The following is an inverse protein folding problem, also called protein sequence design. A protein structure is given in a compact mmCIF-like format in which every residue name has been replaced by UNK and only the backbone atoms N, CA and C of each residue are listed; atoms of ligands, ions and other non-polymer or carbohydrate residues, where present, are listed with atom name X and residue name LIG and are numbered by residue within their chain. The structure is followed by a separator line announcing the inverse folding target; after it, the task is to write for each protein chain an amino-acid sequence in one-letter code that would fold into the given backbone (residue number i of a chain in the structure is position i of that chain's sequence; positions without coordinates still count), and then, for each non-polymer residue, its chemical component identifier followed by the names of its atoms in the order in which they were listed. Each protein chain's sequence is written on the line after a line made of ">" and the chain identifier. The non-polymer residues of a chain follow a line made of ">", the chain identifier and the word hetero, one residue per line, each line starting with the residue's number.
data_IF_865915793275
#
_entry.id   IF_865915793275
#
_cell.length_a   1.000
_cell.length_b   1.000
_cell.length_c   1.000
_cell.angle_alpha   90.00
_cell.angle_beta   90.00
_cell.angle_gamma   90.00
#
_symmetry.space_group_name_H-M   'P 1'
#
loop_
_entity.id
_entity.type
_entity.pdbx_description
1 polymer ?
#
# COMPACT_ATOMS: atom_id res chain seq x y z
N UNK A 1 -12.78 1.42 17.80
CA UNK A 1 -11.63 2.29 17.11
C UNK A 1 -12.09 4.03 17.28
N UNK A 2 -13.46 4.20 16.89
CA UNK A 2 -14.02 5.54 17.19
C UNK A 2 -13.84 6.02 18.55
N UNK A 3 -13.72 5.65 19.69
CA UNK A 3 -13.28 6.06 21.01
C UNK A 3 -11.76 7.00 21.34
N UNK A 4 -10.84 6.10 20.31
CA UNK A 4 -9.51 6.66 20.76
C UNK A 4 -9.01 8.35 19.68
N UNK A 5 -9.71 8.35 18.64
CA UNK A 5 -9.04 9.42 18.01
C UNK A 5 -9.42 10.89 18.74
N UNK A 6 -10.54 10.66 19.13
CA UNK A 6 -11.55 11.83 20.08
C UNK A 6 -10.68 11.99 21.14
N UNK A 7 -10.35 10.76 22.05
CA UNK A 7 -9.19 11.57 23.13
C UNK A 7 -8.16 12.02 22.75
N UNK A 8 -7.54 11.20 21.58
CA UNK A 8 -6.28 12.11 21.20
C UNK A 8 -6.07 13.70 20.96
N UNK A 9 -7.32 13.44 20.08
CA UNK A 9 -7.46 15.34 19.77
C UNK A 9 -7.95 16.37 21.07
N UNK A 10 -8.61 15.98 22.22
CA UNK A 10 -8.38 16.52 23.38
C UNK A 10 -7.31 16.81 23.71
N UNK A 11 -6.30 15.08 24.13
CA UNK A 11 -5.50 15.36 24.78
C UNK A 11 -4.23 16.59 24.40
N UNK A 12 -4.28 16.79 22.71
CA UNK A 12 -3.55 17.22 22.23
C UNK A 12 -3.59 18.93 22.25
N UNK A 13 -5.07 19.10 22.52
CA UNK A 13 -5.66 20.48 22.38
C UNK A 13 -6.18 20.74 21.35
N UNK A 14 -6.53 19.94 20.25
CA UNK A 14 -6.71 20.35 18.93
C UNK A 14 -8.24 20.49 18.55
N UNK A 15 -8.38 21.73 18.18
CA UNK A 15 -9.57 21.63 17.65
C UNK A 15 -9.97 21.82 15.95
N UNK A 16 -11.07 21.32 15.45
CA UNK A 16 -10.72 20.98 14.05
C UNK A 16 -12.46 21.89 13.57
N UNK A 17 -12.57 23.11 14.59
CA UNK A 17 -13.51 23.74 13.92
C UNK A 17 -14.99 22.81 13.41
N UNK A 18 -15.35 21.64 14.06
CA UNK A 18 -16.58 20.60 13.65
C UNK A 18 -15.91 19.87 12.56
N UNK A 19 -15.01 19.84 12.09
CA UNK A 19 -14.19 18.52 11.24
C UNK A 19 -13.93 17.19 11.61
N UNK A 20 -14.05 17.18 13.10
CA UNK A 20 -13.68 15.78 13.99
C UNK A 20 -14.42 14.34 13.42
N UNK A 21 -15.33 14.42 13.23
CA UNK A 21 -16.16 13.39 12.68
C UNK A 21 -15.72 12.99 11.17
N UNK A 22 -15.38 14.08 10.04
CA UNK A 22 -15.13 13.91 8.70
C UNK A 22 -13.77 12.92 8.96
N UNK A 23 -12.98 13.94 9.82
CA UNK A 23 -11.37 13.55 9.75
C UNK A 23 -11.31 11.67 10.56
N UNK A 24 -12.11 11.67 11.24
CA UNK A 24 -12.35 10.41 12.22
C UNK A 24 -12.79 9.57 10.42
N UNK A 25 -13.83 9.78 10.18
CA UNK A 25 -14.78 8.85 8.78
C UNK A 25 -13.45 8.46 7.92
N UNK A 26 -12.42 10.08 7.09
CA UNK A 26 -11.52 9.97 6.09
C UNK A 26 -10.34 8.65 7.04
N UNK A 27 -9.43 9.06 8.25
CA UNK A 27 -9.01 7.78 8.61
C UNK A 27 -9.49 6.26 8.34
N UNK A 28 -10.73 6.13 8.94
CA UNK A 28 -10.62 4.79 8.60
C UNK A 28 -11.35 4.08 7.01
N UNK A 29 -11.09 4.86 6.29
CA UNK A 29 -11.28 4.72 5.31
C UNK A 29 -10.04 4.26 4.49
N UNK A 30 -8.92 5.18 4.86
CA UNK A 30 -7.43 5.33 3.65
C UNK A 30 -7.29 3.83 3.97
N UNK A 31 -6.30 3.33 2.75
CA UNK A 31 -5.33 2.68 2.39
C UNK A 31 -5.71 0.96 1.67
N UNK A 32 -5.07 0.41 0.90
CA UNK A 32 -5.71 -0.56 0.13
C UNK A 32 -6.34 -1.72 0.60
N UNK A 33 -5.82 -2.08 2.05
CA UNK A 33 -6.50 -3.69 2.61
C UNK A 33 -6.41 -4.79 1.38
N UNK A 34 -5.64 -4.86 0.76
CA UNK A 34 -5.37 -6.21 -0.19
C UNK A 34 -6.33 -6.08 -1.30
N UNK A 35 -6.77 -5.46 -1.88
CA UNK A 35 -8.24 -4.64 -3.02
C UNK A 35 -9.52 -4.73 -2.26
N UNK A 36 -9.47 -4.70 -1.11
CA UNK A 36 -10.98 -4.70 -0.06
C UNK A 36 -10.75 -3.74 0.51
N UNK A 37 -9.93 -2.22 0.12
CA UNK A 37 -10.64 -1.18 0.77
C UNK A 37 -11.67 -0.19 0.05
N UNK A 38 -11.87 0.25 1.26
CA UNK A 38 -13.30 1.45 0.84
C UNK A 38 -12.79 2.25 -0.88
N UNK A 39 -13.56 2.02 -1.68
CA UNK A 39 -13.17 2.60 -3.17
C UNK A 39 -14.00 4.01 -2.97
N UNK A 40 -15.00 4.45 -2.02
CA UNK A 40 -15.21 5.44 -2.58
C UNK A 40 -15.35 6.28 -1.11
N UNK A 41 -14.15 7.39 -1.48
CA UNK A 41 -13.80 8.25 0.19
C UNK A 41 -14.35 9.13 -0.12
N UNK A 42 -14.29 10.06 1.61
CA UNK A 42 -14.22 11.38 1.76
C UNK A 42 -13.31 12.20 0.81
N UNK A 43 -13.18 13.05 0.51
CA UNK A 43 -12.81 13.77 -0.08
C UNK A 43 -11.16 14.17 0.17
N UNK A 44 -11.15 14.76 1.47
CA UNK A 44 -9.76 14.34 2.30
C UNK A 44 -9.31 13.22 2.04
N UNK A 45 -9.82 12.03 2.73
CA UNK A 45 -9.10 11.02 2.60
C UNK A 45 -8.52 10.18 1.01
N UNK A 46 -9.28 10.51 0.13
CA UNK A 46 -8.78 10.75 -1.13
C UNK A 46 -7.69 10.89 -1.44
N UNK A 47 -7.32 12.08 -1.32
CA UNK A 47 -5.98 13.09 -1.15
C UNK A 47 -4.70 12.06 0.31
N UNK A 48 -5.12 11.54 1.04
CA UNK A 48 -4.03 10.96 2.00
C UNK A 48 -3.90 9.64 1.55
N UNK A 49 -4.99 8.89 0.76
CA UNK A 49 -4.66 7.69 0.29
C UNK A 49 -4.35 7.65 -0.77
N UNK A 50 -4.18 8.55 -1.15
CA UNK A 50 -3.09 8.86 -3.04
C UNK A 50 -1.78 9.06 -2.49
N UNK A 51 -1.61 10.04 -1.06
CA UNK A 51 -0.54 10.25 -1.24
C UNK A 51 0.42 8.80 -0.41
N UNK A 52 0.02 8.18 0.51
CA UNK A 52 0.05 6.86 1.63
C UNK A 52 0.41 5.67 0.13
N UNK A 53 0.03 5.63 -1.24
CA UNK A 53 0.02 3.92 -1.72
C UNK A 53 1.24 5.03 -2.77
N UNK A 54 1.24 6.18 -3.05
CA UNK A 54 2.33 6.60 -3.97
C UNK A 54 3.78 6.69 -2.99
N UNK A 55 3.60 6.94 -1.47
CA UNK A 55 4.89 6.84 -1.14
C UNK A 55 5.49 5.11 -1.06
N UNK A 56 4.66 4.02 -1.19
CA UNK A 56 4.56 2.84 -1.23
C UNK A 56 5.23 2.47 -2.55
N UNK A 57 5.33 3.37 -3.53
CA UNK A 57 5.48 2.99 -4.84
C UNK A 57 7.39 3.50 -5.02
N UNK A 58 8.01 3.20 -6.48
CA UNK A 58 8.83 3.72 -7.05
C UNK A 58 10.44 3.06 -6.07
N UNK A 59 11.34 3.91 -6.50
CA UNK A 59 12.40 3.13 -5.89
C UNK A 59 12.26 3.17 -4.03
N UNK A 60 11.68 3.54 -3.67
CA UNK A 60 12.02 3.92 -1.99
C UNK A 60 10.70 2.37 -1.41
N UNK A 61 9.99 2.41 -2.72
CA UNK A 61 8.69 1.83 -2.12
C UNK A 61 9.29 0.05 -2.53
N UNK A 62 10.55 -0.01 -3.55
CA UNK A 62 11.39 -1.32 -3.78
C UNK A 62 12.20 -1.40 -2.26
N UNK A 63 12.96 -0.69 -1.98
CA UNK A 63 13.94 -0.87 -0.88
C UNK A 63 13.08 -1.16 0.09
N UNK A 64 11.78 -0.75 0.26
CA UNK A 64 11.22 -0.83 1.55
C UNK A 64 9.93 -2.26 1.70
N UNK A 65 10.13 -2.46 0.47
CA UNK A 65 9.63 -3.91 0.21
C UNK A 65 10.39 -5.05 0.88
N UNK A 66 11.74 -5.22 0.69
CA UNK A 66 13.15 -6.21 0.60
C UNK A 66 13.35 -5.84 2.27
N UNK A 67 13.16 -4.69 2.50
CA UNK A 67 13.54 -4.59 3.89
C UNK A 67 12.59 -4.81 4.89
N UNK A 68 11.61 -4.92 4.48
CA UNK A 68 10.31 -5.29 5.63
C UNK A 68 9.91 -6.91 5.16
N UNK A 69 10.43 -7.17 3.89
CA UNK A 69 10.49 -8.72 4.26
C UNK A 69 11.40 -9.43 4.53
N UNK A 70 12.74 -9.02 4.48
CA UNK A 70 13.92 -9.39 5.49
C UNK A 70 13.89 -9.54 6.97
N UNK A 71 13.14 -7.98 7.38
CA UNK A 71 12.36 -8.13 8.70
C UNK A 71 11.96 -9.02 8.90
N UNK A 72 11.03 -9.96 8.33
CA UNK A 72 10.25 -11.06 8.22
C UNK A 72 10.35 -12.35 8.17
N UNK A 73 12.11 -12.10 7.40
CA UNK A 73 12.25 -13.70 6.88
C UNK A 73 11.58 -14.25 5.92
N UNK A 74 10.63 -13.25 5.19
CA UNK A 74 10.42 -13.25 4.13
C UNK A 74 11.57 -13.89 2.67
N UNK A 75 11.34 -14.96 2.30
CA UNK A 75 12.87 -15.07 1.21
C UNK A 75 12.73 -14.07 0.26
N UNK A 76 13.36 -13.30 -0.61
CA UNK A 76 13.13 -12.52 -1.72
C UNK A 76 12.69 -13.54 -2.75
N UNK A 77 13.23 -14.48 -2.92
CA UNK A 77 12.62 -15.39 -4.07
C UNK A 77 12.92 -16.90 -3.94
N UNK A 78 12.07 -17.69 -3.71
CA UNK A 78 12.45 -19.74 -3.39
C UNK A 78 11.73 -19.75 -4.14
N UNK A 79 11.65 -21.34 -5.56
CA UNK A 79 10.95 -21.47 -6.16
C UNK A 79 9.91 -22.23 -5.82
N UNK A 80 10.17 -22.99 -4.63
CA UNK A 80 8.88 -23.80 -4.14
C UNK A 80 7.68 -22.85 -3.82
N UNK A 81 7.74 -21.48 -4.06
CA UNK A 81 6.45 -20.93 -3.30
C UNK A 81 6.05 -20.43 -4.68
N UNK A 82 6.54 -21.07 -5.60
CA UNK A 82 6.29 -20.19 -7.28
C UNK A 82 4.53 -20.62 -7.45
N UNK A 83 4.01 -19.58 -7.22
CA UNK A 83 2.40 -19.59 -7.82
C UNK A 83 1.41 -19.83 -6.98
N UNK A 84 1.75 -19.25 -5.30
CA UNK A 84 0.74 -19.02 -4.22
C UNK A 84 -0.32 -17.93 -4.80
N UNK A 85 -1.34 -18.26 -4.43
CA UNK A 85 -2.12 -17.31 -4.71
C UNK A 85 -3.13 -16.58 -3.31
N UNK A 86 -3.31 -15.44 -3.37
CA UNK A 86 -3.78 -14.74 -2.65
C UNK A 86 -5.43 -14.59 -3.09
N UNK A 87 -6.55 -15.32 -2.37
CA UNK A 87 -7.90 -15.54 -2.37
C UNK A 87 -8.58 -14.62 -1.45
N UNK A 88 -8.06 -13.92 -0.27
CA UNK A 88 -9.07 -13.72 0.63
C UNK A 88 -7.68 -12.19 1.36
N UNK A 89 -8.66 -11.76 2.46
CA UNK A 89 -7.81 -10.68 2.99
C UNK A 89 -6.66 -11.53 4.05
N UNK A 90 -7.60 -12.65 4.80
CA UNK A 90 -6.73 -13.61 5.83
C UNK A 90 -5.50 -14.18 5.04
N UNK A 91 -5.19 -14.21 3.89
CA UNK A 91 -4.46 -14.75 3.08
C UNK A 91 -3.28 -14.11 3.13
N UNK A 92 -3.98 -12.47 2.54
CA UNK A 92 -3.28 -11.76 2.05
C UNK A 92 -2.16 -11.36 3.74
N UNK A 93 -2.39 -11.18 4.52
CA UNK A 93 -1.49 -11.72 5.72
C UNK A 93 -1.01 -12.65 6.27
N UNK A 94 -1.51 -13.64 6.11
CA UNK A 94 -0.74 -14.73 6.85
C UNK A 94 0.05 -15.97 5.61
N UNK A 95 -0.34 -15.80 4.59
CA UNK A 95 0.33 -16.87 3.40
C UNK A 95 1.96 -16.20 3.19
N UNK A 96 2.53 -17.32 3.49
CA UNK A 96 3.57 -17.23 2.82
C UNK A 96 3.70 -16.99 1.20
N UNK A 97 5.24 -16.32 0.61
CA UNK A 97 5.16 -16.02 -0.56
C UNK A 97 6.37 -15.16 -0.88
N UNK A 98 6.89 -15.29 -1.84
CA UNK A 98 8.40 -14.63 -2.64
C UNK A 98 8.57 -12.99 -2.01
N UNK A 99 9.29 -12.68 -1.26
CA UNK A 99 9.01 -10.74 -1.17
C UNK A 99 8.90 -9.92 -2.48
N UNK A 100 9.10 -10.61 -4.23
CA UNK A 100 9.01 -10.05 -5.21
C UNK A 100 7.75 -10.08 -5.92
N UNK A 101 6.96 -11.16 -5.24
CA UNK A 101 5.19 -11.40 -5.79
C UNK A 101 4.55 -10.05 -5.58
N UNK A 102 4.93 -9.78 -4.28
CA UNK A 102 4.21 -8.96 -3.76
C UNK A 102 4.16 -7.57 -4.71
N UNK A 103 5.18 -7.50 -5.39
CA UNK A 103 4.92 -6.07 -7.15
C UNK A 103 3.64 -6.75 -7.45
N UNK A 104 3.41 -7.79 -8.09
CA UNK A 104 2.57 -8.10 -8.35
C UNK A 104 0.71 -8.15 -7.74
N UNK A 105 1.05 -8.75 -6.72
CA UNK A 105 -0.30 -8.66 -5.95
C UNK A 105 -0.65 -7.71 -5.50
N UNK A 106 0.19 -6.70 -5.15
CA UNK A 106 -0.23 -5.20 -4.39
C UNK A 106 0.53 -3.91 -5.30
N UNK A 107 2.09 -4.00 -5.26
CA UNK A 107 2.35 -2.74 -5.55
C UNK A 107 2.65 -2.25 -6.82
N UNK A 108 2.32 -2.93 -8.12
CA UNK A 108 1.65 -2.56 -9.24
C UNK A 108 0.14 -2.16 -9.64
N UNK A 109 -0.10 -2.58 -8.90
CA UNK A 109 -2.09 -2.30 -8.67
C UNK A 109 -2.44 -1.36 -8.05
N UNK A 110 -1.49 -0.10 -7.06
CA UNK A 110 -1.84 0.48 -6.42
C UNK A 110 -1.78 1.59 -7.66
N UNK A 111 -1.61 1.75 -8.68
CA UNK A 111 -1.93 2.55 -9.76
C UNK A 111 -3.37 2.63 -10.57
N UNK A 112 -3.94 1.75 -9.83
CA UNK A 112 -5.53 1.56 -10.59
C UNK A 112 -6.45 2.33 -9.33
N UNK A 113 -5.53 2.05 -8.07
CA UNK A 113 -6.53 2.47 -6.84
C UNK A 113 -6.45 4.40 -6.53
N UNK A 114 -5.24 4.98 -7.24
CA UNK A 114 -4.79 6.15 -7.36
C UNK A 114 -6.51 7.25 -8.07
N UNK A 115 -6.71 7.79 -7.45
CA UNK A 115 -7.85 8.84 -7.85
C UNK A 115 -7.85 9.62 -8.25
N UNK A 116 -6.89 10.74 -8.04
CA UNK A 116 -6.71 11.81 -8.46
C UNK A 116 -5.77 11.90 -9.44
N UNK A 117 -5.90 13.07 -10.48
CA UNK A 117 -5.33 13.53 -12.00
C UNK A 117 -3.80 13.48 -11.42
N UNK A 118 -3.42 14.05 -10.34
CA UNK A 118 -2.01 14.83 -10.09
C UNK A 118 -1.64 13.22 -9.16
N UNK A 119 -2.10 12.79 -8.59
CA UNK A 119 -1.45 11.47 -7.97
C UNK A 119 -1.09 10.30 -9.09
N UNK A 120 -2.02 9.95 -10.06
CA UNK A 120 -1.50 9.43 -11.08
C UNK A 120 -0.53 9.90 -11.82
N UNK A 121 -0.27 11.22 -11.89
CA UNK A 121 0.63 11.55 -12.53
C UNK A 121 1.98 11.42 -11.89
N UNK A 122 2.31 11.79 -11.11
CA UNK A 122 3.18 11.65 -9.73
C UNK A 122 3.60 9.83 -9.64
N UNK A 123 2.82 8.90 -10.01
CA UNK A 123 2.72 7.53 -9.50
C UNK A 123 3.23 7.04 -10.78
N UNK A 124 2.59 7.39 -11.85
CA UNK A 124 3.21 6.80 -13.60
C UNK A 124 5.01 6.64 -13.05
N UNK A 125 5.80 7.20 -12.93
CA UNK A 125 7.00 7.19 -12.91
C UNK A 125 7.72 6.53 -12.15
N UNK A 126 6.71 6.25 -10.76
CA UNK A 126 7.48 5.12 -9.71
C UNK A 126 6.78 3.91 -10.00
N UNK A 127 6.06 3.97 -10.67
CA UNK A 127 5.11 2.77 -11.27
C UNK A 127 6.23 1.91 -12.52
N UNK A 128 6.49 3.18 -13.46
CA UNK A 128 7.26 2.15 -14.40
C UNK A 128 9.03 2.16 -14.02
N UNK A 129 9.32 2.82 -13.00
CA UNK A 129 10.79 2.06 -12.26
C UNK A 129 10.06 0.78 -11.39
N UNK A 130 9.04 0.68 -11.09
CA UNK A 130 9.12 -0.98 -10.31
C UNK A 130 8.81 -1.70 -11.18
N UNK A 131 8.46 -1.54 -12.08
CA UNK A 131 8.00 -2.62 -13.56
C UNK A 131 9.47 -3.00 -13.57
N UNK A 132 10.34 -1.79 -14.57
CA UNK A 132 11.59 -1.93 -14.90
C UNK A 132 12.60 -2.66 -13.47
N UNK A 133 12.33 -2.62 -13.00
CA UNK A 133 13.31 -3.83 -11.49
C UNK A 133 12.83 -5.12 -11.55
N UNK A 134 11.12 -4.94 -11.40
CA UNK A 134 10.86 -6.54 -11.41
C UNK A 134 11.34 -7.35 -12.80
N UNK A 135 11.32 -6.48 -13.65
CA UNK A 135 11.39 -6.92 -15.36
C UNK A 135 12.91 -7.67 -15.44
N UNK A 136 14.00 -6.96 -14.60
CA UNK A 136 15.30 -7.15 -14.70
C UNK A 136 15.54 -8.18 -13.57
N UNK A 137 14.68 -8.03 -12.69
CA UNK A 137 15.46 -8.82 -11.25
C UNK A 137 14.92 -10.16 -11.63
N UNK A 138 13.89 -10.77 -12.45
CA UNK A 138 13.15 -12.09 -13.32
C UNK A 138 14.48 -12.48 -14.20
N UNK A 139 14.60 -11.53 -15.13
CA UNK A 139 15.75 -11.68 -16.05
C UNK A 139 16.95 -12.01 -15.36
N UNK A 140 17.58 -11.34 -14.45
CA UNK A 140 19.09 -12.18 -13.71
C UNK A 140 18.60 -13.29 -12.96
N UNK A 141 17.84 -13.56 -12.39
CA UNK A 141 17.22 -14.47 -11.81
C UNK A 141 17.04 -16.10 -12.64
N UNK A 142 16.52 -15.77 -14.17
CA UNK A 142 16.54 -16.39 -15.09
C UNK A 142 15.18 -17.18 -14.75
N UNK A 143 13.73 -16.62 -14.24
CA UNK A 143 12.59 -17.16 -13.92
C UNK A 143 11.49 -16.66 -14.76
#
# INVERSE_FOLDING_TARGET
>A
MDCSLRELFKSWNLDFEGLESEIIAGVAQIGYKGGHGVVNKTYAAQYVSDADMIDSMGAIGIARTFYYAGSKGTPIYDPSLKGVTIESYDDYRNVQRNAIDHFDEKLLKLMDWIKTPEGKRMAQERHDVMRAFKDQFYKEMDI
#
